data_IF_186052179441
#
_entry.id   IF_186052179441
#
_cell.length_a   1.000
_cell.length_b   1.000
_cell.length_c   1.000
_cell.angle_alpha   90.00
_cell.angle_beta   90.00
_cell.angle_gamma   90.00
#
_symmetry.space_group_name_H-M   'P 1'
#
loop_
_entity.id
_entity.type
_entity.pdbx_description
1 polymer ?
#
# COMPACT_ATOMS: atom_id res chain seq x y z
N UNK A 1 15.57 5.84 2.86
CA UNK A 1 14.36 5.66 2.68
C UNK A 1 14.26 5.46 0.96
N UNK A 2 15.30 5.95 0.33
CA UNK A 2 15.18 5.50 -1.21
C UNK A 2 15.87 4.37 -1.79
N UNK A 3 16.89 4.05 -0.56
CA UNK A 3 17.17 2.59 -0.41
C UNK A 3 16.28 1.73 -0.57
N UNK A 4 15.37 1.41 0.37
CA UNK A 4 14.40 1.07 0.81
C UNK A 4 13.57 0.80 -0.76
N UNK A 5 12.81 2.09 -0.87
CA UNK A 5 12.27 1.97 -2.44
C UNK A 5 13.13 1.32 -3.50
N UNK A 6 13.88 1.26 -3.95
CA UNK A 6 14.66 0.86 -5.10
C UNK A 6 14.92 -1.10 -4.46
N UNK A 7 14.84 -1.27 -3.31
CA UNK A 7 14.92 -2.91 -2.95
C UNK A 7 13.70 -3.65 -3.51
N UNK A 8 12.69 -2.71 -3.00
CA UNK A 8 11.38 -3.17 -3.99
C UNK A 8 10.94 -3.42 -5.07
N UNK A 9 11.61 -2.27 -5.51
CA UNK A 9 11.33 -1.78 -7.29
C UNK A 9 12.11 -2.73 -8.12
N UNK A 10 13.70 -2.92 -7.94
CA UNK A 10 14.64 -3.66 -8.84
C UNK A 10 14.56 -5.08 -8.90
N UNK A 11 14.45 -5.38 -10.36
CA UNK A 11 14.68 -6.98 -10.21
C UNK A 11 12.77 -7.27 -10.31
N UNK A 12 12.11 -6.50 -9.82
CA UNK A 12 10.57 -6.71 -9.66
C UNK A 12 10.11 -6.29 -10.55
N UNK A 13 8.76 -6.91 -11.28
CA UNK A 13 7.40 -6.54 -12.34
C UNK A 13 6.31 -6.62 -11.78
N UNK A 14 5.23 -5.85 -12.35
CA UNK A 14 4.02 -5.72 -11.93
C UNK A 14 3.26 -6.89 -13.05
N UNK A 15 2.36 -7.77 -12.16
CA UNK A 15 1.67 -9.18 -12.66
C UNK A 15 0.37 -8.90 -12.04
N UNK A 16 -0.68 -8.78 -12.25
CA UNK A 16 -2.00 -8.50 -11.79
C UNK A 16 -2.47 -9.99 -11.73
N UNK A 17 -2.43 -11.07 -12.50
CA UNK A 17 -2.81 -12.42 -12.81
C UNK A 17 -2.32 -13.32 -11.35
N UNK A 18 -0.74 -12.87 -11.45
CA UNK A 18 -0.22 -14.20 -10.27
C UNK A 18 -0.46 -13.69 -8.73
N UNK A 19 -0.47 -11.62 -8.55
CA UNK A 19 -0.89 -11.35 -7.48
C UNK A 19 -2.37 -12.05 -7.24
N UNK A 20 -3.32 -11.87 -7.84
CA UNK A 20 -4.42 -12.13 -7.86
C UNK A 20 -4.82 -13.73 -6.66
N UNK A 21 -3.92 -15.07 -7.70
CA UNK A 21 -3.88 -16.43 -7.40
C UNK A 21 -3.41 -16.08 -6.31
N UNK A 22 -2.43 -15.30 -5.66
CA UNK A 22 -1.54 -15.40 -4.14
C UNK A 22 -2.79 -14.68 -3.24
N UNK A 23 -3.49 -13.60 -3.60
CA UNK A 23 -4.36 -13.44 -2.80
C UNK A 23 -5.24 -13.87 -2.72
N UNK A 24 -5.95 -14.80 -3.36
CA UNK A 24 -6.73 -15.73 -3.16
C UNK A 24 -6.62 -16.69 -2.44
N UNK A 25 -5.52 -17.51 -2.42
CA UNK A 25 -4.99 -18.20 -1.43
C UNK A 25 -4.76 -17.37 0.34
N UNK A 26 -4.26 -16.59 0.32
CA UNK A 26 -4.22 -15.54 1.73
C UNK A 26 -5.68 -15.26 1.79
N UNK A 27 -6.85 -15.54 1.09
CA UNK A 27 -8.25 -14.90 1.39
C UNK A 27 -8.94 -16.76 2.23
N UNK A 28 -8.63 -17.36 1.40
CA UNK A 28 -9.02 -18.84 1.91
C UNK A 28 -8.41 -19.58 3.22
N UNK A 29 -7.08 -18.54 3.78
CA UNK A 29 -6.15 -18.84 4.85
C UNK A 29 -7.14 -18.52 6.23
N UNK A 30 -7.54 -16.60 5.44
CA UNK A 30 -7.88 -15.88 6.55
C UNK A 30 -6.74 -15.16 7.42
N UNK A 31 -6.20 -14.83 6.47
CA UNK A 31 -4.50 -14.16 7.06
C UNK A 31 -4.89 -12.82 7.83
N UNK A 32 -3.94 -13.20 8.93
CA UNK A 32 -4.38 -11.50 9.84
C UNK A 32 -3.48 -10.45 9.25
N UNK A 33 -4.43 -9.29 9.05
CA UNK A 33 -3.77 -8.14 9.25
C UNK A 33 -1.90 -8.11 9.28
N UNK A 34 -1.84 -8.53 10.58
CA UNK A 34 -0.41 -8.31 11.08
C UNK A 34 0.54 -9.10 10.11
N UNK A 35 0.19 -10.09 9.70
CA UNK A 35 1.12 -11.06 9.23
C UNK A 35 1.26 -10.88 7.29
N UNK A 36 0.38 -9.64 6.89
CA UNK A 36 0.37 -9.60 5.30
C UNK A 36 1.97 -8.91 4.99
N UNK A 37 2.04 -7.75 5.78
CA UNK A 37 3.43 -7.25 5.52
C UNK A 37 4.54 -8.15 5.24
N UNK A 38 4.78 -8.93 6.06
CA UNK A 38 6.02 -10.18 6.11
C UNK A 38 5.84 -11.01 4.93
N UNK A 39 4.45 -11.75 5.17
CA UNK A 39 3.72 -12.28 3.25
C UNK A 39 4.02 -11.73 2.24
N UNK A 40 3.79 -10.62 2.37
CA UNK A 40 4.06 -9.73 0.90
C UNK A 40 5.20 -9.99 0.25
N UNK A 41 6.36 -9.09 1.62
CA UNK A 41 7.58 -8.94 1.40
C UNK A 41 8.22 -10.12 0.74
N UNK A 42 7.78 -11.29 1.21
CA UNK A 42 8.33 -13.18 0.98
C UNK A 42 8.23 -13.22 -0.62
N UNK A 43 6.38 -13.00 -0.61
CA UNK A 43 6.28 -13.41 -2.09
C UNK A 43 6.86 -12.42 -3.33
N UNK A 44 7.49 -11.11 -2.87
CA UNK A 44 7.90 -10.36 -3.83
C UNK A 44 9.33 -11.07 -3.96
N UNK A 45 10.26 -11.19 -3.03
CA UNK A 45 11.76 -12.23 -2.95
C UNK A 45 11.32 -13.35 -3.93
N UNK A 46 10.28 -13.88 -3.60
CA UNK A 46 10.44 -15.10 -4.38
C UNK A 46 9.83 -14.92 -5.27
N UNK A 47 8.89 -14.55 -5.95
CA UNK A 47 8.17 -14.83 -7.40
C UNK A 47 9.22 -13.19 -8.26
N UNK A 48 9.33 -12.09 -7.80
CA UNK A 48 9.92 -10.73 -8.38
C UNK A 48 8.60 -10.45 -9.24
N UNK A 49 7.59 -10.67 -8.74
CA UNK A 49 6.14 -9.74 -9.18
C UNK A 49 4.94 -9.54 -8.11
N UNK A 50 3.98 -9.08 -8.59
CA UNK A 50 2.95 -8.67 -7.27
C UNK A 50 2.17 -7.40 -8.08
N UNK A 51 1.19 -6.84 -7.31
CA UNK A 51 0.30 -5.83 -7.56
C UNK A 51 0.57 -4.69 -6.67
N UNK A 52 -0.13 -3.91 -6.61
CA UNK A 52 -0.11 -2.22 -5.69
C UNK A 52 0.11 -2.66 -3.94
N UNK A 53 -1.10 -3.90 -3.89
CA UNK A 53 -1.01 -4.69 -2.29
C UNK A 53 -0.02 -5.03 -2.23
N UNK A 54 1.21 -5.81 -2.90
CA UNK A 54 2.64 -6.89 -2.42
C UNK A 54 3.29 -5.60 -2.09
N UNK A 55 3.27 -4.00 -3.79
CA UNK A 55 4.84 -3.33 -3.06
C UNK A 55 4.49 -2.38 -2.33
N UNK A 56 2.63 -2.21 -1.63
CA UNK A 56 2.68 -1.40 -0.86
C UNK A 56 2.89 -2.09 0.54
N UNK A 57 2.44 -3.14 0.93
CA UNK A 57 2.79 -4.26 1.91
C UNK A 57 4.34 -4.46 2.36
N UNK A 58 5.03 -4.82 1.08
CA UNK A 58 6.42 -4.93 1.34
C UNK A 58 7.50 -3.62 1.47
N UNK A 59 6.99 -2.61 1.05
CA UNK A 59 7.76 -1.16 1.40
C UNK A 59 7.81 -1.01 2.84
N UNK A 60 5.82 -1.00 3.08
CA UNK A 60 5.91 -0.55 4.37
C UNK A 60 6.57 -1.59 5.36
N UNK A 61 6.81 -2.87 5.18
CA UNK A 61 7.32 -3.48 5.82
C UNK A 61 8.99 -3.10 5.73
N UNK A 62 9.57 -2.76 5.44
CA UNK A 62 11.03 -2.40 5.52
C UNK A 62 11.22 -1.04 5.94
N UNK A 63 10.49 0.18 5.60
CA UNK A 63 10.07 1.22 6.07
C UNK A 63 10.25 1.26 7.75
N UNK A 64 9.17 0.44 8.26
CA UNK A 64 8.71 0.23 9.52
C UNK A 64 9.74 -0.20 10.40
N UNK A 65 10.45 -1.17 9.60
CA UNK A 65 11.36 -2.17 10.35
C UNK A 65 12.67 -1.15 10.23
N UNK A 66 12.86 -0.13 9.41
CA UNK A 66 13.71 0.63 8.85
C UNK A 66 13.53 2.24 10.68
N UNK A 67 12.47 1.81 11.36
CA UNK A 67 12.27 2.92 12.43
C UNK A 67 11.62 4.27 11.93
N UNK A 68 10.55 3.99 11.03
CA UNK A 68 10.18 4.93 10.02
C UNK A 68 8.36 5.15 10.61
N UNK A 69 7.94 6.21 10.92
CA UNK A 69 6.77 6.46 10.97
C UNK A 69 6.09 6.23 10.07
N UNK A 70 5.47 5.36 9.50
CA UNK A 70 4.72 4.94 8.52
C UNK A 70 3.19 3.82 8.54
N UNK A 71 2.55 3.82 7.26
CA UNK A 71 1.15 3.17 8.00
C UNK A 71 0.95 2.62 6.29
N UNK A 72 -0.45 2.22 6.35
CA UNK A 72 -0.41 1.76 4.84
C UNK A 72 -1.53 3.02 4.48
N UNK A 73 -1.51 3.01 2.93
CA UNK A 73 -2.83 3.66 2.64
C UNK A 73 -3.60 2.96 1.75
N UNK A 74 -4.95 3.67 1.17
CA UNK A 74 -5.58 2.97 0.49
C UNK A 74 -6.47 4.03 0.02
N UNK A 75 -6.43 4.15 -1.47
CA UNK A 75 -7.60 5.14 -1.91
C UNK A 75 -8.44 4.51 -2.99
N UNK A 76 -9.42 5.10 -3.38
CA UNK A 76 -10.15 4.51 -4.57
C UNK A 76 -11.02 6.23 -4.58
N UNK A 77 -10.81 6.07 -6.05
CA UNK A 77 -11.90 7.04 -7.04
C UNK A 77 -13.17 7.07 -6.70
N UNK A 78 -13.68 7.79 -6.74
CA UNK A 78 -15.48 8.03 -6.84
C UNK A 78 -16.23 8.38 -7.84
N UNK A 79 -16.75 7.69 -8.74
CA UNK A 79 -17.51 8.06 -9.58
C UNK A 79 -18.33 9.12 -9.73
N UNK A 80 -18.30 10.72 -10.26
CA UNK A 80 -19.30 11.56 -9.58
C UNK A 80 -20.49 11.41 -10.11
N UNK A 81 -21.11 11.19 -10.69
CA UNK A 81 -22.27 10.37 -11.40
C UNK A 81 -22.80 8.87 -10.32
N UNK A 82 -22.20 8.04 -10.52
CA UNK A 82 -22.91 6.70 -10.23
C UNK A 82 -22.47 6.70 -8.53
N UNK A 83 -21.74 7.38 -7.90
CA UNK A 83 -20.96 6.92 -6.50
C UNK A 83 -19.82 5.48 -6.15
N UNK A 84 -20.07 5.06 -7.35
CA UNK A 84 -19.55 3.82 -7.43
C UNK A 84 -17.87 4.06 -7.15
N UNK A 85 -16.81 3.26 -6.43
CA UNK A 85 -16.08 3.00 -5.75
C UNK A 85 -14.92 2.65 -7.15
N UNK A 86 -14.17 2.99 -7.90
CA UNK A 86 -13.29 1.96 -8.82
C UNK A 86 -12.01 1.15 -7.89
N UNK A 87 -11.27 0.54 -8.26
CA UNK A 87 -10.23 -0.24 -7.69
C UNK A 87 -9.36 0.38 -6.34
N UNK A 88 -9.21 -0.36 -5.36
CA UNK A 88 -8.55 0.32 -4.60
C UNK A 88 -7.14 0.18 -4.77
N UNK A 89 -6.30 1.32 -4.86
CA UNK A 89 -4.93 1.66 -4.82
C UNK A 89 -4.20 1.97 -3.89
N UNK A 90 -3.30 0.98 -3.15
CA UNK A 90 -2.14 0.89 -2.35
C UNK A 90 -0.90 1.18 -1.86
N UNK A 91 -1.08 1.94 -1.32
CA UNK A 91 0.73 2.80 -1.14
C UNK A 91 1.07 3.11 0.24
N UNK A 92 2.17 3.33 0.37
CA UNK A 92 2.59 3.78 2.04
C UNK A 92 2.60 5.76 2.17
N UNK A 93 1.85 5.72 3.69
CA UNK A 93 1.78 7.41 3.75
C UNK A 93 3.06 6.90 4.81
N UNK A 94 3.76 8.08 5.13
CA UNK A 94 4.70 8.22 6.16
C UNK A 94 4.71 9.94 6.16
N UNK A 95 5.26 10.21 7.62
CA UNK A 95 5.47 11.22 8.40
C UNK A 95 6.89 11.45 8.41
N UNK A 96 7.86 12.68 8.25
CA UNK A 96 9.01 12.98 7.84
C UNK A 96 9.10 14.19 8.25
N UNK A 97 9.49 14.82 9.34
CA UNK A 97 9.93 16.04 9.45
C UNK A 97 8.55 16.93 9.99
N UNK A 98 7.19 16.34 10.13
CA UNK A 98 5.95 16.89 10.53
C UNK A 98 5.44 16.92 9.04
N UNK A 99 6.09 16.81 8.20
CA UNK A 99 4.84 17.20 7.03
C UNK A 99 4.78 15.40 6.07
N UNK A 100 3.46 15.66 6.13
CA UNK A 100 2.68 13.89 4.88
C UNK A 100 3.06 13.66 3.37
N UNK A 101 3.65 12.67 3.28
CA UNK A 101 3.51 11.89 1.96
C UNK A 101 3.04 10.57 1.92
N UNK A 102 2.82 10.42 0.73
CA UNK A 102 2.50 9.03 -0.28
C UNK A 102 4.33 8.48 -0.69
N UNK A 103 4.75 7.52 -0.57
CA UNK A 103 5.19 6.97 -1.11
C UNK A 103 4.51 5.53 -1.98
N UNK A 104 5.11 5.57 -3.77
CA UNK A 104 4.20 5.00 -4.49
C UNK A 104 5.22 3.88 -5.40
N UNK A 105 5.45 2.62 -4.98
CA UNK A 105 6.39 1.95 -5.67
C UNK A 105 6.01 1.60 -7.10
N UNK A 106 4.53 1.40 -7.73
CA UNK A 106 4.21 0.53 -8.72
C UNK A 106 4.55 1.40 -9.77
N UNK A 107 4.51 2.58 -10.06
CA UNK A 107 5.35 3.14 -11.32
C UNK A 107 5.81 3.19 -11.46
N UNK A 108 6.82 2.96 -10.47
CA UNK A 108 8.65 2.89 -11.30
C UNK A 108 8.21 1.04 -11.46
N UNK A 109 7.84 0.39 -10.81
CA UNK A 109 7.86 -1.12 -11.09
C UNK A 109 7.24 -1.33 -12.44
N UNK A 110 6.44 -0.64 -13.05
CA UNK A 110 5.37 -0.97 -14.04
C UNK A 110 6.66 -0.40 -15.29
N UNK A 111 6.97 0.53 -14.72
CA UNK A 111 7.82 1.65 -16.16
C UNK A 111 9.59 1.04 -16.32
N UNK A 112 10.03 0.72 -15.09
CA UNK A 112 11.14 0.85 -14.87
C UNK A 112 12.11 2.08 -14.77
N UNK A 113 11.46 2.73 -14.80
CA UNK A 113 11.59 4.36 -15.11
C UNK A 113 11.88 5.07 -13.74
N UNK A 114 12.69 5.85 -12.87
CA UNK A 114 12.47 6.67 -11.82
C UNK A 114 11.40 7.19 -11.47
N UNK A 115 11.23 6.95 -10.23
CA UNK A 115 10.54 8.20 -9.47
C UNK A 115 10.00 7.98 -8.17
N UNK A 116 11.47 7.86 -7.19
CA UNK A 116 10.33 7.93 -6.26
C UNK A 116 10.50 9.51 -5.58
N UNK A 117 9.14 9.48 -5.28
CA UNK A 117 8.48 10.55 -5.50
C UNK A 117 7.83 10.57 -3.89
N UNK A 118 8.60 11.29 -3.18
CA UNK A 118 8.28 11.97 -1.97
C UNK A 118 6.73 12.84 -2.35
N UNK A 119 5.54 12.53 -2.56
CA UNK A 119 4.34 12.99 -3.00
C UNK A 119 3.82 13.47 -2.16
N UNK A 120 3.26 14.63 -1.76
CA UNK A 120 3.05 15.65 -0.38
C UNK A 120 1.87 14.97 -0.69
N UNK A 121 1.29 14.68 0.84
CA UNK A 121 -0.46 14.21 0.91
C UNK A 121 -1.46 15.33 0.22
N UNK A 122 -1.37 16.22 0.40
CA UNK A 122 -2.30 17.08 -0.50
C UNK A 122 -2.60 17.06 -2.16
N UNK A 123 -1.12 16.40 -2.45
CA UNK A 123 -1.36 16.46 -4.09
C UNK A 123 -1.68 15.11 -4.54
N UNK A 124 -1.48 14.36 -3.85
CA UNK A 124 -1.94 12.73 -3.84
C UNK A 124 -3.53 12.88 -3.80
N UNK A 125 -4.12 13.47 -2.67
CA UNK A 125 -5.51 13.35 -2.67
C UNK A 125 -5.96 14.38 -3.67
N UNK A 126 -5.31 15.28 -4.10
CA UNK A 126 -5.93 16.17 -5.47
C UNK A 126 -6.59 14.95 -6.66
N UNK A 127 -5.11 14.24 -6.63
CA UNK A 127 -5.61 13.41 -7.89
C UNK A 127 -6.32 12.09 -7.66
N UNK A 128 -5.80 11.72 -6.32
CA UNK A 128 -6.60 10.44 -6.40
C UNK A 128 -7.76 10.08 -5.04
N UNK A 129 -8.13 11.36 -4.71
CA UNK A 129 -9.44 11.62 -4.07
C UNK A 129 -9.33 10.71 -2.53
N UNK A 130 -9.86 10.44 -1.68
CA UNK A 130 -10.22 9.89 -0.70
C UNK A 130 -9.37 9.10 0.10
N UNK A 131 -8.17 8.82 0.60
CA UNK A 131 -7.13 8.32 1.30
C UNK A 131 -7.42 7.69 2.66
N UNK A 132 -7.51 6.75 3.09
CA UNK A 132 -7.51 5.59 4.09
C UNK A 132 -6.81 5.55 4.40
N UNK A 133 -5.78 5.47 5.92
CA UNK A 133 -4.80 4.88 6.62
C UNK A 133 -5.15 4.09 7.12
N UNK A 134 -4.14 2.91 7.79
CA UNK A 134 -4.63 1.71 7.92
C UNK A 134 -2.64 1.12 9.06
N UNK A 135 -2.77 0.62 9.88
CA UNK A 135 -1.94 0.32 10.38
C UNK A 135 -2.11 -1.31 10.98
N UNK A 136 -0.96 -2.01 10.01
CA UNK A 136 -1.23 -3.78 10.15
C UNK A 136 -0.76 -4.10 11.42
N UNK A 137 -0.01 -3.55 12.01
CA UNK A 137 0.73 -3.67 13.36
C UNK A 137 -0.11 -2.70 14.28
N UNK A 138 -0.92 -2.12 14.40
CA UNK A 138 -2.01 -1.54 15.38
C UNK A 138 -2.72 -2.82 15.98
N UNK A 139 -3.50 -2.26 16.51
CA UNK A 139 -5.02 -2.95 17.57
C UNK A 139 -6.25 -3.65 16.85
N UNK A 140 -6.03 -3.35 15.27
CA UNK A 140 -6.80 -4.27 14.74
C UNK A 140 -5.90 -5.37 13.75
N UNK A 141 -4.37 -5.16 14.45
CA UNK A 141 -3.62 -6.49 13.47
C UNK A 141 -3.93 -7.99 13.49
N UNK A 142 -5.13 -8.58 14.77
CA UNK A 142 -5.52 -9.65 14.94
C UNK A 142 -6.40 -9.89 14.10
N UNK A 143 -6.96 -9.20 13.57
CA UNK A 143 -8.37 -9.26 12.30
C UNK A 143 -7.89 -9.74 10.75
N UNK A 144 -8.50 -10.06 10.80
CA UNK A 144 -8.86 -11.17 9.19
C UNK A 144 -8.55 -9.99 8.19
N UNK A 145 -7.13 -9.36 7.21
CA UNK A 145 -7.03 -8.17 6.68
C UNK A 145 -7.91 -8.63 5.31
N UNK A 146 -8.34 -8.76 4.22
CA UNK A 146 -9.13 -9.30 3.71
C UNK A 146 -10.79 -8.70 4.08
N UNK A 147 -11.52 -8.90 4.87
CA UNK A 147 -12.69 -8.88 5.94
C UNK A 147 -13.31 -8.09 6.50
N UNK A 148 -12.77 -7.62 7.61
CA UNK A 148 -12.49 -7.03 9.13
C UNK A 148 -11.68 -5.56 9.22
N UNK A 149 -9.94 -6.37 8.93
CA UNK A 149 -9.37 -5.19 9.06
C UNK A 149 -9.63 -4.15 8.17
N UNK A 150 -10.07 -4.04 6.70
CA UNK A 150 -10.52 -3.14 5.78
C UNK A 150 -11.60 -2.24 6.25
N UNK A 151 -12.27 -2.57 6.93
CA UNK A 151 -13.16 -1.71 7.55
C UNK A 151 -13.08 -0.91 8.40
N UNK A 152 -11.79 -0.89 9.35
CA UNK A 152 -11.44 -0.14 10.44
C UNK A 152 -10.17 0.62 10.28
N UNK A 153 -10.16 1.86 9.15
CA UNK A 153 -9.24 2.69 9.11
C UNK A 153 -9.21 3.20 10.49
N UNK A 154 -7.66 4.21 10.78
CA UNK A 154 -7.10 4.86 12.05
C UNK A 154 -7.11 6.27 11.06
N UNK A 155 -7.46 6.73 10.27
CA UNK A 155 -7.72 7.79 9.69
C UNK A 155 -8.58 7.68 8.34
N UNK A 156 -9.05 9.18 8.11
CA UNK A 156 -10.14 9.30 6.33
C UNK A 156 -8.81 10.69 6.05
N UNK A 157 -8.25 10.83 5.38
CA UNK A 157 -8.00 11.83 4.88
C UNK A 157 -8.96 12.77 3.20
N UNK A 158 -10.11 13.44 3.08
CA UNK A 158 -10.82 13.85 2.20
C UNK A 158 -10.08 15.58 1.60
N UNK A 159 -10.16 15.95 0.17
CA UNK A 159 -9.77 16.78 -0.51
C UNK A 159 -10.63 18.04 -0.14
N UNK A 160 -11.58 18.17 0.87
CA UNK A 160 -12.47 19.03 1.41
C UNK A 160 -12.35 20.24 2.02
N UNK A 161 -11.39 20.11 2.89
CA UNK A 161 -10.73 21.32 3.81
C UNK A 161 -10.00 22.32 3.37
#
# INVERSE_FOLDING_TARGET
>A
MEKLFWEIVTGNHYDLEEANKHNNKLIGKKVKAKDMPNTELKFIRKHHCGCCLHYGMALFKLMRDAGMKCFISISAEENPVTHEKTDKHVSVYYIKNGKKYIADPVEAVKTGTFGFDQIPLESFIKENGTVEIFDPYGKHGDEEFFSSFMATPLATFTGEE
#
